data_IF_282525559741
#
_entry.id   IF_282525559741
#
_cell.length_a   1.000
_cell.length_b   1.000
_cell.length_c   1.000
_cell.angle_alpha   90.00
_cell.angle_beta   90.00
_cell.angle_gamma   90.00
#
_symmetry.space_group_name_H-M   'P 1'
#
loop_
_entity.id
_entity.type
_entity.pdbx_description
1 polymer ?
#
# COMPACT_ATOMS: atom_id res chain seq x y z
N UNK A 1 23.68 16.48 -18.52
CA UNK A 1 22.07 16.41 -17.77
C UNK A 1 21.97 14.84 -17.60
N UNK A 2 22.16 13.67 -17.15
CA UNK A 2 21.86 12.20 -17.98
C UNK A 2 20.03 12.15 -17.46
N UNK A 3 19.46 11.69 -18.19
CA UNK A 3 18.63 11.26 -18.34
C UNK A 3 18.44 9.62 -17.48
N UNK A 4 17.28 10.21 -16.40
CA UNK A 4 16.89 8.90 -15.28
C UNK A 4 16.64 8.13 -16.05
N UNK A 5 17.33 6.97 -15.96
CA UNK A 5 16.68 5.30 -16.15
C UNK A 5 15.48 5.27 -15.82
N UNK A 6 14.01 5.65 -16.80
CA UNK A 6 12.47 5.32 -16.69
C UNK A 6 12.35 3.46 -16.59
N UNK A 7 12.51 2.85 -15.08
CA UNK A 7 12.23 1.65 -14.86
C UNK A 7 10.70 0.61 -15.61
N UNK A 8 11.74 0.23 -16.80
CA UNK A 8 10.49 -0.40 -17.99
C UNK A 8 9.89 -1.43 -16.92
N UNK A 9 8.76 -1.65 -17.61
CA UNK A 9 7.31 -2.26 -17.24
C UNK A 9 8.09 -4.27 -16.75
N UNK A 10 8.85 -4.47 -17.91
CA UNK A 10 9.75 -5.32 -18.28
C UNK A 10 10.64 -5.67 -16.99
N UNK A 11 11.38 -4.33 -16.49
CA UNK A 11 12.38 -4.32 -15.19
C UNK A 11 11.39 -4.93 -14.09
N UNK A 12 10.08 -4.28 -13.65
CA UNK A 12 9.55 -4.36 -12.74
C UNK A 12 8.98 -5.85 -13.10
N UNK A 13 8.62 -6.36 -13.88
CA UNK A 13 7.83 -7.86 -13.99
C UNK A 13 9.35 -9.02 -13.55
N UNK A 14 10.78 -8.90 -14.33
CA UNK A 14 12.16 -9.19 -13.77
C UNK A 14 11.99 -9.41 -12.63
N UNK A 15 12.08 -8.22 -11.98
CA UNK A 15 12.38 -7.83 -10.61
C UNK A 15 11.36 -9.02 -9.70
N UNK A 16 9.84 -8.98 -10.21
CA UNK A 16 9.08 -9.29 -9.47
C UNK A 16 9.08 -10.94 -9.18
N UNK A 17 9.43 -11.26 -10.72
CA UNK A 17 9.95 -12.28 -11.21
C UNK A 17 10.64 -13.35 -9.93
N UNK A 18 12.08 -12.13 -9.91
CA UNK A 18 13.05 -12.35 -9.37
C UNK A 18 12.85 -12.67 -8.07
N UNK A 19 11.86 -11.97 -7.15
CA UNK A 19 11.50 -11.92 -5.95
C UNK A 19 10.55 -13.32 -5.58
N UNK A 20 10.10 -13.95 -6.37
CA UNK A 20 9.59 -15.04 -6.12
C UNK A 20 10.09 -16.04 -6.56
N UNK A 21 11.04 -16.24 -7.29
CA UNK A 21 12.07 -17.05 -7.62
C UNK A 21 12.95 -17.30 -7.09
N UNK A 22 13.49 -16.47 -5.88
CA UNK A 22 14.75 -16.40 -4.83
C UNK A 22 13.92 -17.15 -3.86
N UNK A 23 14.35 -18.80 -3.17
CA UNK A 23 14.36 -19.78 -2.45
C UNK A 23 14.28 -18.97 -1.25
N UNK A 24 14.42 -18.01 -0.76
CA UNK A 24 14.93 -17.10 0.52
C UNK A 24 13.89 -17.02 1.67
N UNK A 25 12.77 -17.07 1.51
CA UNK A 25 11.56 -16.90 2.53
C UNK A 25 10.38 -17.64 2.03
N UNK A 26 10.25 -19.16 2.62
CA UNK A 26 8.90 -19.83 2.27
C UNK A 26 8.11 -18.93 3.49
N UNK A 27 7.05 -18.19 3.33
CA UNK A 27 6.13 -17.60 4.53
C UNK A 27 5.69 -18.64 4.46
N UNK A 28 5.03 -18.77 5.97
CA UNK A 28 4.22 -20.30 6.45
C UNK A 28 2.72 -19.35 6.78
N UNK A 29 2.76 -18.69 6.69
CA UNK A 29 1.39 -17.86 6.17
C UNK A 29 1.28 -16.52 5.74
N UNK A 30 0.06 -16.65 5.16
CA UNK A 30 0.14 -14.70 4.56
C UNK A 30 -0.98 -14.14 4.75
N UNK A 31 -1.58 -13.14 4.90
CA UNK A 31 -2.55 -12.00 5.36
C UNK A 31 -2.46 -10.71 4.83
N UNK A 32 -3.50 -10.67 3.85
CA UNK A 32 -3.70 -9.32 3.42
C UNK A 32 -4.93 -8.29 3.79
N UNK A 33 -4.75 -6.96 3.97
CA UNK A 33 -5.74 -5.72 4.12
C UNK A 33 -5.62 -4.62 3.19
N UNK A 34 -6.61 -4.41 2.42
CA UNK A 34 -6.90 -2.92 1.80
C UNK A 34 -8.01 -2.58 2.06
N UNK A 35 -7.51 -1.28 2.25
CA UNK A 35 -7.86 -0.02 3.39
C UNK A 35 -8.56 1.03 1.50
N UNK A 36 -9.81 1.74 1.95
CA UNK A 36 -10.47 2.24 1.15
C UNK A 36 -11.32 3.43 1.87
N UNK A 37 -11.53 4.27 1.48
CA UNK A 37 -12.78 5.08 1.96
C UNK A 37 -13.56 5.07 1.22
N UNK A 38 -15.18 5.39 2.26
CA UNK A 38 -16.64 5.15 1.94
C UNK A 38 -17.11 5.98 1.03
N UNK A 39 -16.56 7.21 1.00
CA UNK A 39 -16.71 8.88 0.34
C UNK A 39 -15.50 8.88 -0.73
N UNK A 40 -14.70 7.79 -1.32
CA UNK A 40 -13.62 7.72 -2.28
C UNK A 40 -14.31 8.20 -3.51
N UNK A 41 -13.71 9.30 -4.50
CA UNK A 41 -14.26 10.18 -5.28
C UNK A 41 -13.00 9.31 -6.50
N UNK A 42 -11.81 8.18 -5.88
CA UNK A 42 -11.10 7.48 -7.28
C UNK A 42 -11.18 6.30 -7.60
N UNK A 43 -12.73 5.40 -7.26
CA UNK A 43 -12.88 4.84 -7.91
C UNK A 43 -11.73 3.52 -7.20
N UNK A 44 -11.38 3.56 -5.95
CA UNK A 44 -10.67 2.53 -5.35
C UNK A 44 -11.81 1.22 -4.73
N UNK A 45 -12.44 1.20 -5.11
CA UNK A 45 -13.30 -0.11 -4.70
C UNK A 45 -13.11 -0.89 -5.61
N UNK A 46 -13.14 -0.65 -7.13
CA UNK A 46 -12.50 -1.39 -8.26
C UNK A 46 -10.96 -1.96 -7.83
N UNK A 47 -10.33 -0.99 -7.67
CA UNK A 47 -8.66 -1.27 -7.43
C UNK A 47 -8.70 -2.57 -5.68
N UNK A 48 -9.60 -2.16 -5.01
CA UNK A 48 -9.69 -2.98 -3.85
C UNK A 48 -10.12 -4.69 -4.67
N UNK A 49 -11.27 -4.80 -5.16
CA UNK A 49 -11.66 -5.98 -6.36
C UNK A 49 -9.76 -6.72 -7.12
N UNK A 50 -9.48 -5.48 -7.67
CA UNK A 50 -8.49 -5.96 -8.58
C UNK A 50 -6.91 -6.61 -7.18
N UNK A 51 -6.99 -5.68 -6.30
CA UNK A 51 -5.94 -6.34 -4.98
C UNK A 51 -6.76 -7.67 -4.83
N UNK A 52 -7.58 -8.05 -4.23
CA UNK A 52 -8.47 -9.58 -3.81
C UNK A 52 -8.20 -10.61 -4.81
N UNK A 53 -8.14 -10.45 -6.06
CA UNK A 53 -8.13 -11.48 -7.02
C UNK A 53 -6.34 -11.47 -7.59
N UNK A 54 -5.53 -10.81 -7.54
CA UNK A 54 -4.42 -10.85 -7.43
C UNK A 54 -3.78 -11.70 -5.77
N UNK A 55 -4.33 -11.17 -4.79
CA UNK A 55 -3.70 -11.66 -3.36
C UNK A 55 -4.01 -13.10 -3.57
N UNK A 56 -5.70 -13.72 -4.10
CA UNK A 56 -5.61 -14.43 -4.31
C UNK A 56 -4.63 -15.70 -5.04
N UNK A 57 -3.95 -15.18 -6.09
CA UNK A 57 -3.53 -15.89 -6.78
C UNK A 57 -1.87 -16.01 -6.47
N UNK A 58 -1.49 -15.38 -5.14
CA UNK A 58 -0.30 -15.19 -4.41
C UNK A 58 -0.57 -16.37 -3.21
N UNK A 59 -1.75 -16.64 -3.12
CA UNK A 59 -2.09 -17.69 -2.07
C UNK A 59 -2.68 -17.07 -0.46
N UNK A 60 -3.32 -15.74 -0.50
CA UNK A 60 -3.78 -14.83 0.51
C UNK A 60 -5.83 -15.70 0.29
N UNK A 61 -6.06 -16.10 1.58
CA UNK A 61 -7.21 -16.66 0.86
C UNK A 61 -8.56 -15.70 1.46
N UNK A 62 -7.90 -14.91 2.62
CA UNK A 62 -8.85 -14.17 2.82
C UNK A 62 -8.27 -12.80 2.92
N UNK A 63 -9.11 -11.40 2.18
CA UNK A 63 -8.85 -9.96 2.51
C UNK A 63 -8.60 -9.08 3.41
N UNK A 64 -8.73 -8.55 4.33
CA UNK A 64 -9.58 -7.88 5.11
C UNK A 64 -9.62 -6.62 4.22
N UNK A 65 -10.70 -6.26 4.45
CA UNK A 65 -11.20 -4.99 3.89
C UNK A 65 -11.59 -3.78 5.14
N UNK A 66 -10.63 -2.55 5.03
CA UNK A 66 -10.82 -1.29 6.27
C UNK A 66 -11.51 -0.55 5.21
N UNK A 67 -12.88 -0.23 5.64
CA UNK A 67 -13.57 0.55 4.53
C UNK A 67 -13.78 1.83 5.90
N UNK A 68 -13.13 3.28 5.72
CA UNK A 68 -12.86 4.76 6.23
C UNK A 68 -14.51 5.16 6.33
N UNK A 69 -14.93 5.56 6.91
CA UNK A 69 -16.65 6.02 6.97
C UNK A 69 -15.88 7.88 6.53
N UNK A 70 -16.78 8.42 5.69
CA UNK A 70 -16.51 9.83 5.66
C UNK A 70 -16.68 10.49 7.00
N UNK A 71 -17.51 10.05 7.91
CA UNK A 71 -17.71 10.60 9.10
C UNK A 71 -16.66 10.38 9.92
N UNK A 72 -15.69 9.50 9.67
CA UNK A 72 -14.84 9.33 10.96
C UNK A 72 -13.69 10.51 11.27
N UNK A 73 -13.28 11.09 12.40
CA UNK A 73 -12.66 12.14 12.75
C UNK A 73 -11.80 12.10 13.36
N UNK A 74 -11.40 11.00 13.33
CA UNK A 74 -9.81 10.21 13.44
C UNK A 74 -9.31 9.02 12.57
N UNK A 75 -9.33 9.10 11.27
CA UNK A 75 -9.01 8.04 10.92
C UNK A 75 -8.05 7.36 11.22
N UNK A 76 -6.74 7.74 11.36
CA UNK A 76 -5.96 6.81 12.03
C UNK A 76 -5.98 5.85 12.68
N UNK A 77 -6.57 5.79 13.85
CA UNK A 77 -7.17 5.00 14.43
C UNK A 77 -7.94 4.02 14.21
N UNK A 78 -8.81 4.17 13.21
CA UNK A 78 -9.41 2.76 12.20
C UNK A 78 -8.18 2.17 11.42
N UNK A 79 -7.46 2.97 10.52
CA UNK A 79 -6.69 2.60 9.75
C UNK A 79 -5.57 1.53 10.84
N UNK A 80 -5.29 2.47 11.85
CA UNK A 80 -4.35 1.29 13.09
C UNK A 80 -4.82 -0.11 13.51
N UNK A 81 -5.85 0.30 13.98
CA UNK A 81 -6.98 -0.88 14.57
C UNK A 81 -6.93 -2.02 13.45
N UNK A 82 -7.69 -1.91 11.88
CA UNK A 82 -7.77 -2.62 11.30
C UNK A 82 -6.52 -3.17 10.46
N UNK A 83 -5.10 -2.99 10.62
CA UNK A 83 -3.91 -3.58 10.38
C UNK A 83 -3.58 -4.31 11.72
N UNK A 84 -3.77 -3.63 12.61
CA UNK A 84 -3.21 -4.40 14.02
C UNK A 84 -3.98 -5.59 14.38
N UNK A 85 -5.50 -5.61 13.98
CA UNK A 85 -6.18 -7.03 13.73
C UNK A 85 -5.80 -7.92 12.82
N UNK A 86 -5.70 -7.79 11.96
CA UNK A 86 -4.79 -8.45 10.44
C UNK A 86 -3.48 -9.06 10.80
N UNK A 87 -2.70 -8.16 11.78
CA UNK A 87 -1.24 -8.95 12.31
C UNK A 87 -2.12 -9.85 13.09
N UNK A 88 -2.31 -9.64 14.14
CA UNK A 88 -3.05 -10.45 15.44
C UNK A 88 -3.50 -11.94 15.07
N UNK A 89 -4.80 -11.61 14.20
CA UNK A 89 -5.28 -12.64 13.65
C UNK A 89 -4.29 -13.47 12.53
N UNK A 90 -3.37 -12.99 11.75
CA UNK A 90 -2.23 -13.68 11.26
C UNK A 90 -1.38 -14.82 11.82
N UNK A 91 -0.98 -14.49 13.60
CA UNK A 91 -0.39 -15.18 14.12
C UNK A 91 -1.22 -15.96 15.09
N UNK A 92 -2.42 -15.87 15.34
CA UNK A 92 -3.26 -16.54 15.87
C UNK A 92 -3.71 -17.85 14.80
N UNK A 93 -3.31 -17.44 13.72
CA UNK A 93 -3.71 -18.62 12.21
C UNK A 93 -2.48 -19.73 12.47
N UNK A 94 -1.51 -18.92 12.62
CA UNK A 94 -0.17 -20.03 12.16
C UNK A 94 0.99 -19.12 13.50
N UNK A 95 1.16 -20.04 14.64
CA UNK A 95 2.44 -19.35 15.33
C UNK A 95 3.86 -19.76 15.29
N UNK A 96 4.61 -20.36 14.02
CA UNK A 96 4.87 -21.05 14.00
C UNK A 96 5.69 -20.12 12.29
N UNK A 97 6.75 -20.05 11.75
CA UNK A 97 7.31 -19.89 10.87
C UNK A 97 7.69 -18.48 10.79
N UNK A 98 8.03 -17.60 9.51
CA UNK A 98 7.64 -16.40 9.04
C UNK A 98 6.06 -16.01 8.40
N UNK A 99 6.00 -14.92 8.61
CA UNK A 99 4.59 -14.19 8.02
C UNK A 99 4.98 -13.22 6.86
N UNK A 100 4.10 -13.11 5.96
CA UNK A 100 4.13 -12.05 5.21
C UNK A 100 2.61 -11.06 5.15
N UNK A 101 2.71 -10.26 5.81
CA UNK A 101 1.46 -8.99 5.96
C UNK A 101 1.68 -8.32 4.68
N UNK A 102 0.38 -8.17 4.05
CA UNK A 102 0.43 -7.15 2.56
C UNK A 102 -0.51 -5.95 2.90
N UNK A 103 -0.27 -4.90 2.95
CA UNK A 103 -1.05 -3.71 3.39
C UNK A 103 -0.85 -2.98 1.80
N UNK A 104 -2.64 -2.73 1.34
CA UNK A 104 -2.96 -1.76 0.71
C UNK A 104 -3.97 -0.34 0.53
N UNK A 105 -3.48 0.24 0.12
CA UNK A 105 -4.45 1.49 0.12
C UNK A 105 -4.34 2.13 -1.30
N UNK A 106 -6.10 1.97 -1.77
CA UNK A 106 -6.08 2.71 -3.00
C UNK A 106 -7.04 4.10 -2.60
N UNK A 107 -6.48 5.40 -3.38
CA UNK A 107 -7.78 6.19 -2.90
C UNK A 107 -6.73 7.59 -3.47
N UNK A 108 -7.89 8.70 -2.60
CA UNK A 108 -6.35 9.92 -2.90
C UNK A 108 -5.35 10.24 -2.11
N UNK A 109 -4.26 10.68 -2.66
CA UNK A 109 -2.99 11.47 -1.29
C UNK A 109 -2.38 12.22 -1.91
N UNK A 110 -1.25 12.80 -1.00
CA UNK A 110 -0.81 14.45 -1.06
C UNK A 110 0.03 14.02 -0.39
N UNK A 111 1.32 14.84 -0.13
CA UNK A 111 2.38 15.21 0.07
C UNK A 111 2.57 16.55 0.91
N UNK A 112 3.00 16.48 2.73
CA UNK A 112 2.64 17.64 3.03
C UNK A 112 4.51 17.48 3.66
N UNK A 113 5.22 18.96 3.10
CA UNK A 113 6.15 18.80 3.65
C UNK A 113 6.59 18.80 5.34
N UNK A 114 5.79 18.60 5.91
CA UNK A 114 6.03 18.88 7.49
C UNK A 114 5.93 17.27 7.87
N UNK A 115 5.01 16.98 7.14
CA UNK A 115 4.72 15.44 8.36
C UNK A 115 4.72 14.07 7.23
N UNK A 116 4.89 14.25 5.77
CA UNK A 116 4.91 13.30 4.46
C UNK A 116 3.61 13.02 3.90
N UNK A 117 4.22 12.16 3.13
CA UNK A 117 2.45 11.26 2.56
C UNK A 117 1.48 11.22 3.55
N UNK A 118 0.33 12.07 3.01
CA UNK A 118 -0.90 11.62 3.75
C UNK A 118 -2.05 11.15 2.43
N UNK A 119 -3.20 10.63 3.40
CA UNK A 119 -4.63 9.92 2.29
C UNK A 119 -5.55 10.47 2.75
N UNK A 120 -7.01 10.67 1.95
CA UNK A 120 -8.11 11.18 2.29
C UNK A 120 -9.27 10.64 1.25
N UNK A 121 -10.26 11.20 1.61
CA UNK A 121 -11.01 10.49 0.76
C UNK A 121 -11.47 11.27 -0.33
N UNK A 122 -11.81 12.52 -0.28
CA UNK A 122 -12.52 13.30 -2.02
C UNK A 122 -11.64 14.68 -1.45
N UNK A 123 -11.79 15.23 -2.50
CA UNK A 123 -11.47 16.86 -2.53
C UNK A 123 -12.01 17.77 -1.08
N UNK A 124 -11.32 18.21 -0.43
CA UNK A 124 -12.28 19.23 0.68
C UNK A 124 -12.24 18.07 1.68
N UNK A 125 -11.87 17.07 1.21
CA UNK A 125 -11.85 16.50 2.96
C UNK A 125 -10.75 17.01 4.52
N UNK A 126 -11.92 17.07 5.22
CA UNK A 126 -10.87 17.53 6.44
C UNK A 126 -9.72 16.53 7.23
N UNK A 127 -10.96 14.88 6.78
CA UNK A 127 -10.04 13.88 7.24
C UNK A 127 -9.13 12.89 6.75
N UNK A 128 -8.06 13.05 7.40
CA UNK A 128 -7.24 12.51 6.61
C UNK A 128 -6.15 11.59 7.66
N UNK A 129 -4.94 10.24 7.64
CA UNK A 129 -4.17 9.64 8.06
C UNK A 129 -3.14 10.12 7.20
N UNK A 130 -2.17 10.00 7.63
CA UNK A 130 -0.83 9.96 7.14
C UNK A 130 0.01 8.13 7.31
N UNK A 131 1.37 8.47 6.25
CA UNK A 131 2.01 7.18 5.77
C UNK A 131 2.41 6.27 7.24
N UNK A 132 2.54 6.90 8.28
CA UNK A 132 3.21 6.64 9.62
C UNK A 132 1.91 5.48 10.06
N UNK A 133 0.47 6.24 10.44
CA UNK A 133 -0.43 5.11 10.23
C UNK A 133 -0.41 3.91 9.79
N UNK A 134 0.31 3.44 8.76
CA UNK A 134 0.04 2.31 7.97
C UNK A 134 1.03 1.81 8.47
N UNK A 135 1.97 1.79 9.13
CA UNK A 135 3.21 1.58 9.88
C UNK A 135 3.17 1.34 11.34
N UNK A 136 2.51 2.10 11.42
CA UNK A 136 2.41 2.02 13.33
C UNK A 136 2.54 0.89 13.97
N UNK A 137 1.21 -0.03 13.53
CA UNK A 137 1.37 -1.20 14.05
C UNK A 137 2.37 -1.95 14.15
N UNK A 138 2.90 -2.19 12.85
CA UNK A 138 3.77 -2.89 12.49
C UNK A 138 5.11 -2.62 13.56
N UNK A 139 5.52 -1.50 13.61
CA UNK A 139 6.70 -0.65 14.12
C UNK A 139 6.28 -1.30 15.77
N UNK A 140 5.31 -1.21 16.18
CA UNK A 140 4.65 -1.46 17.87
C UNK A 140 4.53 -3.11 17.96
N UNK A 141 4.62 -3.98 17.10
CA UNK A 141 4.38 -4.99 17.18
C UNK A 141 5.10 -6.06 17.57
N UNK A 142 5.53 -5.81 18.90
CA UNK A 142 6.65 -5.91 19.94
C UNK A 142 6.73 -8.09 20.23
N UNK A 143 5.39 -8.39 19.98
CA UNK A 143 4.89 -9.75 19.95
C UNK A 143 4.58 -10.57 19.18
N UNK A 144 5.39 -11.69 18.87
CA UNK A 144 5.09 -12.59 17.59
C UNK A 144 5.97 -13.43 16.84
N UNK A 145 5.52 -14.13 15.84
CA UNK A 145 6.45 -14.58 15.14
C UNK A 145 6.93 -13.74 14.15
N UNK A 146 8.04 -14.31 13.44
CA UNK A 146 9.00 -13.27 12.34
C UNK A 146 7.88 -12.94 11.15
N UNK A 147 7.72 -11.65 11.12
CA UNK A 147 6.88 -11.00 9.90
C UNK A 147 7.75 -10.43 8.72
N UNK A 148 7.04 -10.22 7.24
CA UNK A 148 7.47 -9.44 6.91
C UNK A 148 6.51 -8.35 6.24
N UNK A 149 7.01 -7.07 5.60
CA UNK A 149 5.40 -6.44 5.29
C UNK A 149 6.01 -6.15 3.96
N UNK A 150 4.98 -6.15 2.85
CA UNK A 150 4.40 -5.32 2.02
C UNK A 150 3.30 -4.17 1.82
N UNK A 151 4.09 -3.21 1.53
CA UNK A 151 3.35 -1.86 1.44
C UNK A 151 2.67 -1.37 -0.02
N UNK A 152 1.53 -1.66 -0.06
CA UNK A 152 0.76 -1.31 -1.92
C UNK A 152 0.27 -0.09 -1.54
N UNK A 153 0.60 1.27 -2.44
CA UNK A 153 -0.06 2.28 -2.43
C UNK A 153 0.10 2.85 -3.62
N UNK A 154 -1.34 2.62 -4.37
CA UNK A 154 -2.10 2.73 -5.52
C UNK A 154 -2.46 4.39 -5.53
N UNK A 155 -1.81 5.48 -5.41
CA UNK A 155 -2.18 6.87 -5.28
C UNK A 155 -0.98 7.89 -5.63
N UNK A 156 -1.24 9.47 -5.64
CA UNK A 156 -0.11 9.78 -5.88
C UNK A 156 1.07 9.83 -4.87
N UNK A 157 2.32 9.31 -4.91
CA UNK A 157 3.23 9.15 -4.56
C UNK A 157 4.21 10.23 -4.43
N UNK A 158 4.89 11.16 -3.53
CA UNK A 158 5.67 11.76 -3.88
C UNK A 158 7.50 11.08 -4.13
N UNK A 159 8.03 11.61 -4.84
CA UNK A 159 9.19 11.05 -5.06
C UNK A 159 10.17 10.35 -3.42
N UNK A 160 9.72 11.72 -2.65
CA UNK A 160 10.40 11.53 -1.16
C UNK A 160 9.46 10.64 -0.15
N UNK A 161 8.99 9.83 -0.46
CA UNK A 161 7.81 8.77 0.34
C UNK A 161 8.98 7.85 0.37
N UNK A 162 9.61 8.01 2.49
CA UNK A 162 10.02 6.53 2.30
C UNK A 162 9.55 6.40 3.77
N UNK A 163 9.38 4.58 4.15
CA UNK A 163 9.15 4.30 5.21
C UNK A 163 9.68 4.56 6.21
N UNK A 164 9.58 5.50 6.92
CA UNK A 164 10.22 5.70 8.15
C UNK A 164 9.86 4.57 9.04
N UNK A 165 9.94 3.37 9.25
CA UNK A 165 10.45 2.94 10.33
C UNK A 165 11.51 2.11 10.75
N UNK A 166 11.95 1.81 10.98
CA UNK A 166 12.85 0.79 11.88
C UNK A 166 12.52 -0.59 11.70
N UNK A 167 13.09 -1.12 10.50
CA UNK A 167 12.51 -2.48 10.58
C UNK A 167 13.63 -3.47 11.62
N UNK A 168 12.43 -4.75 12.12
CA UNK A 168 13.07 -5.48 13.49
C UNK A 168 14.68 -6.50 12.64
N UNK A 169 15.51 -7.05 13.34
CA UNK A 169 16.28 -7.85 13.05
C UNK A 169 15.81 -9.17 12.22
N UNK A 170 15.95 -8.98 10.76
CA UNK A 170 15.30 -10.24 10.46
C UNK A 170 13.92 -9.99 9.52
N UNK A 171 13.10 -8.47 9.85
CA UNK A 171 12.40 -8.00 9.09
C UNK A 171 12.65 -6.87 7.70
N UNK A 172 11.80 -7.35 6.93
CA UNK A 172 11.60 -6.50 5.85
C UNK A 172 10.47 -5.87 5.57
N UNK A 173 10.36 -4.29 4.91
CA UNK A 173 9.14 -3.08 4.66
C UNK A 173 9.50 -3.15 3.43
N UNK A 174 8.93 -3.55 2.77
CA UNK A 174 8.82 -2.92 1.55
C UNK A 174 7.97 -2.04 1.09
N UNK A 175 8.14 -1.33 -0.23
CA UNK A 175 7.20 -0.06 -0.77
C UNK A 175 6.95 -0.60 -2.28
N UNK A 176 5.83 -0.49 -2.68
CA UNK A 176 5.67 -0.61 -4.13
C UNK A 176 4.24 0.60 -4.37
N UNK A 177 5.03 1.23 -4.98
CA UNK A 177 3.87 2.93 -5.11
C UNK A 177 4.12 3.64 -6.74
N UNK A 178 2.92 3.85 -7.99
CA UNK A 178 3.04 4.78 -8.82
C UNK A 178 4.17 6.02 -8.21
N UNK A 179 5.07 6.31 -8.82
CA UNK A 179 5.65 7.68 -8.30
C UNK A 179 4.89 8.35 -9.33
N UNK A 180 4.59 9.37 -8.88
CA UNK A 180 4.38 10.42 -9.98
C UNK A 180 5.32 11.45 -10.41
N UNK A 181 5.07 11.82 -11.91
CA UNK A 181 6.16 12.84 -12.45
C UNK A 181 6.09 13.67 -11.85
N UNK A 182 7.29 14.25 -11.65
CA UNK A 182 7.97 15.24 -11.54
C UNK A 182 7.87 16.11 -12.51
N UNK A 183 6.79 16.90 -12.47
CA UNK A 183 6.98 17.73 -13.84
C UNK A 183 7.39 19.06 -12.98
N UNK A 184 8.84 19.05 -13.21
CA UNK A 184 9.82 20.15 -13.03
C UNK A 184 9.56 21.43 -14.26
N UNK A 185 8.19 21.47 -14.69
CA UNK A 185 7.67 22.26 -15.59
C UNK A 185 6.53 23.07 -15.62
N UNK A 186 6.14 23.23 -14.65
CA UNK A 186 4.82 23.54 -14.48
C UNK A 186 5.34 24.47 -13.36
N UNK A 187 5.09 26.02 -14.08
CA UNK A 187 4.73 26.88 -13.19
C UNK A 187 3.71 26.83 -12.01
N UNK A 188 4.21 26.75 -10.67
CA UNK A 188 3.42 27.09 -9.62
C UNK A 188 2.08 27.71 -9.60
N UNK A 189 1.18 26.65 -9.93
CA UNK A 189 -0.80 26.54 -10.37
C UNK A 189 -0.93 25.46 -11.10
N UNK A 190 -0.33 24.24 -10.63
CA UNK A 190 -1.25 23.28 -11.67
C UNK A 190 -2.00 22.28 -10.30
N UNK A 191 -3.48 22.37 -10.43
CA UNK A 191 -4.36 21.67 -9.86
C UNK A 191 -3.30 20.54 -9.42
N UNK A 192 -2.97 20.14 -7.96
CA UNK A 192 -2.53 19.17 -7.49
C UNK A 192 -2.75 17.50 -7.98
N UNK A 193 -1.92 17.19 -8.68
CA UNK A 193 -2.34 15.86 -9.54
C UNK A 193 -3.02 14.69 -8.98
N UNK A 194 -4.14 14.58 -9.18
CA UNK A 194 -5.18 14.04 -8.13
C UNK A 194 -5.43 12.57 -8.81
N UNK A 195 -6.14 11.67 -8.73
CA UNK A 195 -6.72 10.35 -9.67
C UNK A 195 -7.87 10.29 -9.51
N UNK A 196 -8.55 10.51 -11.16
CA UNK A 196 -9.65 10.61 -10.97
C UNK A 196 -10.11 9.02 -11.13
N UNK A 197 -11.41 8.98 -10.55
CA UNK A 197 -12.69 7.92 -11.07
C UNK A 197 -12.37 7.08 -12.65
N UNK A 198 -11.79 8.13 -13.35
CA UNK A 198 -12.09 7.64 -15.21
C UNK A 198 -10.87 7.05 -15.19
N UNK A 199 -9.77 6.52 -14.33
CA UNK A 199 -8.51 6.23 -14.67
C UNK A 199 -8.83 4.57 -14.34
N UNK A 200 -8.80 3.58 -15.29
CA UNK A 200 -8.95 1.91 -14.76
C UNK A 200 -7.41 1.51 -15.21
N UNK A 201 -6.58 2.14 -15.67
CA UNK A 201 -5.14 1.55 -15.84
C UNK A 201 -4.10 1.89 -14.86
N UNK A 202 -4.69 1.76 -13.35
CA UNK A 202 -4.35 1.63 -12.01
C UNK A 202 -2.81 0.95 -11.88
N UNK A 203 -2.11 1.56 -10.88
CA UNK A 203 -1.35 0.10 -10.07
C UNK A 203 -1.55 -1.12 -10.21
N UNK A 204 -2.55 -0.64 -9.10
CA UNK A 204 -3.07 -1.95 -8.57
C UNK A 204 -3.61 -3.12 -9.43
N UNK A 205 -4.30 -2.44 -11.17
CA UNK A 205 -4.96 -3.11 -12.32
C UNK A 205 -3.55 -3.53 -12.53
N UNK A 206 -2.62 -2.92 -13.24
CA UNK A 206 -1.34 -3.33 -13.79
C UNK A 206 -0.42 -4.86 -13.20
N UNK A 207 -0.67 -4.74 -11.88
CA UNK A 207 -0.05 -5.69 -10.96
C UNK A 207 -0.95 -6.80 -11.45
N UNK A 208 -2.09 -6.72 -11.09
CA UNK A 208 -3.20 -7.94 -11.38
C UNK A 208 -3.12 -8.03 -12.65
N UNK A 209 -3.15 -7.56 -14.03
CA UNK A 209 -2.72 -8.20 -15.19
C UNK A 209 -1.39 -8.88 -15.96
N UNK A 210 -0.49 -8.33 -14.46
CA UNK A 210 0.79 -9.43 -15.02
C UNK A 210 0.73 -10.56 -13.79
N UNK A 211 -0.30 -10.40 -12.60
CA UNK A 211 0.52 -11.47 -11.85
C UNK A 211 -0.83 -12.89 -12.36
N UNK A 212 -2.11 -12.64 -13.24
CA UNK A 212 -2.93 -13.31 -13.76
C UNK A 212 -2.68 -14.31 -14.85
N UNK A 213 -1.98 -13.69 -15.36
CA UNK A 213 -0.99 -14.53 -17.11
C UNK A 213 -0.57 -15.54 -16.46
#
# INVERSE_FOLDING_TARGET
>A
MEPKQQTTCVEVETKLRQCVELPRCIYSHKSAITIIWENDDTNAGVDAFHFREFARTLGVEDVHECEISGANTVPSICVEGAIASCIKSSFAAQKIGKHLIIIHYAGNSLYDPRRGQYFYAAEGSLHRFYLESLLHPVSTCIDGPAFDVVLIIDAYCSLSITPTVQSKFGQTIELLAPFGYSNDKYDTIVAEPRRSANITNTFTSKISQVLTQ
#
